data_IF_261818747584
#
_entry.id   IF_261818747584
#
_cell.length_a   1.000
_cell.length_b   1.000
_cell.length_c   1.000
_cell.angle_alpha   90.00
_cell.angle_beta   90.00
_cell.angle_gamma   90.00
#
_symmetry.space_group_name_H-M   'P 1'
#
loop_
_entity.id
_entity.type
_entity.pdbx_description
1 polymer ?
#
# COMPACT_ATOMS: atom_id res chain seq x y z
N UNK A 1 -44.08 -41.80 -25.87
CA UNK A 1 -42.44 -41.76 -25.95
C UNK A 1 -42.06 -40.53 -24.94
N UNK A 2 -41.52 -40.87 -23.92
CA UNK A 2 -41.53 -39.88 -22.85
C UNK A 2 -39.72 -40.46 -22.28
N UNK A 3 -38.70 -40.02 -22.11
CA UNK A 3 -37.61 -40.48 -21.92
C UNK A 3 -37.13 -39.30 -20.68
N UNK A 4 -37.12 -39.85 -19.17
CA UNK A 4 -36.70 -38.66 -18.37
C UNK A 4 -35.56 -38.51 -18.11
N UNK A 5 -34.32 -37.68 -17.94
CA UNK A 5 -33.15 -37.66 -17.72
C UNK A 5 -32.73 -36.96 -16.63
N UNK A 6 -32.68 -37.87 -15.45
CA UNK A 6 -31.63 -37.58 -14.02
C UNK A 6 -31.45 -36.23 -14.30
N UNK A 7 -31.93 -36.13 -12.99
CA UNK A 7 -31.03 -34.73 -11.70
C UNK A 7 -29.79 -35.48 -11.15
N UNK A 8 -28.76 -34.38 -11.77
CA UNK A 8 -27.44 -34.88 -11.61
C UNK A 8 -26.98 -33.85 -10.52
N UNK A 9 -27.80 -33.54 -9.11
CA UNK A 9 -27.03 -32.47 -8.36
C UNK A 9 -25.60 -32.22 -8.36
N UNK A 10 -24.53 -32.02 -8.33
CA UNK A 10 -23.17 -31.22 -8.46
C UNK A 10 -22.69 -30.38 -7.12
N UNK A 11 -22.80 -31.04 -5.91
CA UNK A 11 -22.58 -30.34 -4.63
C UNK A 11 -20.75 -29.82 -5.24
N UNK A 12 -21.15 -28.62 -5.10
CA UNK A 12 -19.81 -27.48 -5.26
C UNK A 12 -19.90 -27.23 -4.05
N UNK A 13 -19.10 -27.85 -2.77
CA UNK A 13 -18.66 -26.94 -1.41
C UNK A 13 -18.38 -25.96 -1.85
N UNK A 14 -19.13 -24.36 -1.75
CA UNK A 14 -18.80 -23.28 -1.42
C UNK A 14 -17.73 -23.34 -0.02
N UNK A 15 -17.08 -23.46 -0.73
CA UNK A 15 -15.86 -23.16 1.03
C UNK A 15 -15.93 -21.44 1.20
N UNK A 16 -16.63 -21.09 1.95
CA UNK A 16 -16.78 -19.95 2.62
C UNK A 16 -15.42 -18.96 2.59
N UNK A 17 -14.69 -18.04 2.14
CA UNK A 17 -13.84 -16.93 2.29
C UNK A 17 -14.66 -16.51 3.50
N UNK A 18 -13.52 -17.13 4.88
CA UNK A 18 -13.86 -16.23 6.04
C UNK A 18 -13.61 -14.64 5.54
N UNK A 19 -14.48 -14.02 5.84
CA UNK A 19 -14.26 -12.35 6.51
C UNK A 19 -13.59 -12.43 7.58
N UNK A 20 -12.63 -12.04 7.31
CA UNK A 20 -11.43 -11.58 8.26
C UNK A 20 -12.21 -10.12 8.92
N UNK A 21 -13.05 -10.33 9.45
CA UNK A 21 -13.09 -8.99 10.46
C UNK A 21 -12.04 -8.46 11.13
N UNK A 22 -11.34 -7.64 10.47
CA UNK A 22 -10.70 -6.93 10.84
C UNK A 22 -11.71 -6.32 12.00
N UNK A 23 -10.88 -6.59 12.95
CA UNK A 23 -11.90 -5.06 14.04
C UNK A 23 -11.91 -3.78 13.38
N UNK A 24 -12.75 -3.40 13.56
CA UNK A 24 -13.26 -2.10 13.33
C UNK A 24 -12.19 -0.92 14.89
N UNK A 25 -11.23 -0.38 13.52
CA UNK A 25 -10.61 0.56 14.80
C UNK A 25 -11.50 1.37 15.08
N UNK A 26 -12.68 1.30 16.34
CA UNK A 26 -12.84 2.40 17.17
C UNK A 26 -11.69 2.76 17.79
N UNK A 27 -11.35 4.43 16.89
CA UNK A 27 -10.90 5.42 17.19
C UNK A 27 -11.58 5.57 18.75
N UNK A 28 -11.15 4.87 19.43
CA UNK A 28 -10.87 4.67 21.50
C UNK A 28 -11.04 6.29 21.39
N UNK A 29 -11.63 6.81 22.61
CA UNK A 29 -10.93 8.42 22.89
C UNK A 29 -9.79 8.54 22.89
N UNK A 30 -8.99 9.34 22.20
CA UNK A 30 -7.85 9.85 22.10
C UNK A 30 -6.39 9.48 23.03
N UNK A 31 -6.33 8.44 23.69
CA UNK A 31 -5.63 8.04 24.56
C UNK A 31 -4.09 7.49 24.04
N UNK A 32 -3.11 9.00 24.02
CA UNK A 32 -1.76 8.79 23.76
C UNK A 32 -1.36 7.93 22.57
N UNK A 33 -1.42 7.52 21.48
CA UNK A 33 -0.85 6.75 20.19
C UNK A 33 -0.27 8.43 19.48
N UNK A 34 0.79 8.83 19.43
CA UNK A 34 0.88 10.15 19.23
C UNK A 34 1.90 9.82 17.55
N UNK A 35 0.53 10.47 16.60
CA UNK A 35 0.85 9.89 15.20
C UNK A 35 1.70 11.18 14.82
N UNK A 36 2.60 10.96 14.23
CA UNK A 36 3.88 11.79 13.89
C UNK A 36 3.91 11.68 12.33
N UNK A 37 4.35 13.37 11.44
CA UNK A 37 4.82 13.07 10.31
C UNK A 37 6.45 12.56 10.51
N UNK A 38 6.55 11.71 9.58
CA UNK A 38 7.99 11.43 9.26
C UNK A 38 8.44 11.45 8.10
N UNK A 39 9.31 12.38 7.58
CA UNK A 39 9.84 12.58 5.89
C UNK A 39 11.36 11.45 5.90
N UNK A 40 11.47 10.68 4.59
CA UNK A 40 12.35 9.39 4.81
C UNK A 40 13.51 10.61 4.97
N UNK A 41 14.77 9.79 6.33
CA UNK A 41 15.99 10.32 6.17
C UNK A 41 17.14 9.27 5.39
N UNK A 42 17.97 10.37 5.35
CA UNK A 42 19.20 9.19 4.47
C UNK A 42 20.13 8.14 5.12
N UNK A 43 20.12 6.93 4.02
CA UNK A 43 20.43 5.72 5.40
C UNK A 43 21.95 6.05 5.20
N UNK A 44 22.16 5.16 6.73
CA UNK A 44 23.69 4.66 6.50
C UNK A 44 24.01 3.26 5.97
N UNK A 45 25.30 2.96 5.95
CA UNK A 45 25.55 1.73 5.14
C UNK A 45 25.02 1.08 6.74
N UNK A 46 24.68 0.12 6.49
CA UNK A 46 24.49 -1.39 7.72
C UNK A 46 25.22 -2.19 7.24
N UNK A 47 26.19 -2.48 8.32
CA UNK A 47 26.73 -4.36 8.10
C UNK A 47 25.73 -5.02 8.33
N UNK A 48 24.43 -5.29 8.68
CA UNK A 48 23.84 -6.30 9.10
C UNK A 48 22.34 -5.88 7.91
N UNK A 49 22.33 -6.91 6.77
CA UNK A 49 21.03 -6.90 5.71
C UNK A 49 19.54 -7.24 6.49
N UNK A 50 19.50 -7.14 7.71
CA UNK A 50 17.87 -7.10 8.00
C UNK A 50 17.73 -6.16 8.48
N UNK A 51 18.22 -5.06 8.58
CA UNK A 51 18.34 -3.50 9.31
C UNK A 51 18.99 -2.24 8.66
N UNK A 52 17.91 -1.94 8.32
CA UNK A 52 18.40 -0.16 7.41
C UNK A 52 18.74 0.42 8.22
N UNK A 53 20.16 0.92 8.82
CA UNK A 53 20.20 2.33 9.66
C UNK A 53 19.97 3.61 8.70
N UNK A 54 19.00 4.49 9.33
CA UNK A 54 19.56 5.70 9.05
C UNK A 54 20.02 6.70 9.83
N UNK A 55 20.60 7.58 9.31
CA UNK A 55 20.80 8.66 9.88
C UNK A 55 20.13 9.55 10.77
N UNK A 56 20.71 9.93 11.71
CA UNK A 56 20.17 10.69 12.63
C UNK A 56 20.09 12.53 12.10
N UNK A 57 21.13 12.55 10.83
CA UNK A 57 21.47 13.86 10.80
C UNK A 57 20.75 14.77 9.76
N UNK A 58 19.79 14.33 9.16
CA UNK A 58 19.15 14.57 7.74
C UNK A 58 17.73 14.10 7.15
N UNK A 59 17.38 15.00 6.81
CA UNK A 59 15.53 14.61 5.93
C UNK A 59 16.86 14.11 4.42
N UNK A 60 16.22 13.27 3.34
CA UNK A 60 16.57 13.11 2.12
C UNK A 60 16.30 14.39 1.04
N UNK A 61 16.92 14.60 0.73
CA UNK A 61 16.72 15.47 -0.61
C UNK A 61 16.76 14.71 -2.33
N UNK A 62 16.40 15.80 -3.13
CA UNK A 62 16.13 14.92 -4.12
C UNK A 62 15.08 14.49 -4.68
N UNK A 63 15.46 13.39 -5.86
CA UNK A 63 14.78 11.90 -6.23
C UNK A 63 14.20 11.46 -5.01
N UNK A 64 14.73 10.76 -4.23
CA UNK A 64 14.71 10.11 -3.01
C UNK A 64 13.96 10.38 -1.71
N UNK A 65 13.00 11.58 -1.68
CA UNK A 65 12.20 12.50 -0.71
C UNK A 65 10.76 11.59 -0.57
N UNK A 66 10.27 11.27 0.19
CA UNK A 66 9.25 10.81 1.10
C UNK A 66 8.61 11.22 2.27
N UNK A 67 7.27 10.81 2.12
CA UNK A 67 6.21 11.65 3.59
C UNK A 67 5.46 10.30 3.78
N UNK A 68 5.80 9.98 5.03
CA UNK A 68 5.24 8.90 6.30
C UNK A 68 4.61 9.47 7.32
N UNK A 69 3.52 8.78 7.59
CA UNK A 69 2.99 8.87 8.73
C UNK A 69 4.01 7.68 9.63
N UNK A 70 4.19 8.01 11.04
CA UNK A 70 4.33 6.90 12.23
C UNK A 70 3.20 6.72 12.98
N UNK A 71 2.94 5.59 13.47
CA UNK A 71 1.94 5.44 14.35
C UNK A 71 2.67 4.21 15.58
N UNK A 72 2.48 5.13 16.89
CA UNK A 72 3.06 4.58 17.84
C UNK A 72 4.24 5.15 18.43
N UNK A 73 4.77 5.11 19.55
CA UNK A 73 5.84 5.52 20.00
C UNK A 73 7.24 5.10 20.06
N UNK A 74 8.13 6.26 19.57
CA UNK A 74 9.49 5.65 19.24
C UNK A 74 9.92 4.24 20.54
N UNK A 75 10.53 3.24 20.27
CA UNK A 75 10.68 2.51 21.23
C UNK A 75 11.58 2.89 22.26
N UNK A 76 10.61 2.65 23.31
CA UNK A 76 11.65 3.38 24.61
C UNK A 76 13.15 2.68 25.24
N UNK A 77 13.59 1.52 23.85
CA UNK A 77 14.64 0.98 23.80
C UNK A 77 15.22 1.47 22.41
N UNK A 78 15.47 3.34 22.04
CA UNK A 78 15.74 4.09 21.48
C UNK A 78 17.37 3.12 21.91
N UNK A 79 18.23 2.51 20.86
CA UNK A 79 19.04 1.81 21.02
C UNK A 79 20.33 3.09 21.27
N UNK A 80 20.80 3.77 22.07
CA UNK A 80 21.83 4.23 22.23
C UNK A 80 23.17 3.48 21.60
N UNK A 81 23.91 4.26 21.06
CA UNK A 81 25.69 3.47 20.49
C UNK A 81 25.63 2.30 21.52
N UNK A 82 26.34 1.39 20.76
CA UNK A 82 27.34 0.06 21.29
C UNK A 82 27.98 -0.18 22.79
N UNK A 83 28.41 1.73 22.92
CA UNK A 83 29.02 2.29 23.87
C UNK A 83 28.50 2.83 25.20
N UNK A 84 27.04 2.93 25.15
CA UNK A 84 25.85 3.24 26.17
C UNK A 84 25.37 2.21 26.75
N UNK A 85 26.00 1.85 27.75
CA UNK A 85 24.61 0.39 29.06
C UNK A 85 23.63 1.24 29.33
N UNK A 86 22.59 1.51 28.72
CA UNK A 86 20.88 1.61 29.39
C UNK A 86 20.43 0.33 30.24
N UNK A 87 20.50 0.50 31.91
CA UNK A 87 19.82 -0.10 32.27
C UNK A 87 18.28 -0.23 31.87
N UNK A 88 17.70 -1.67 31.37
CA UNK A 88 16.45 -1.73 30.98
C UNK A 88 15.96 -1.81 32.40
N UNK A 89 15.15 -0.96 32.69
CA UNK A 89 14.03 -0.99 33.25
C UNK A 89 12.79 -1.69 32.76
N UNK A 90 12.92 -3.10 32.56
CA UNK A 90 11.60 -3.76 31.94
C UNK A 90 10.63 -3.69 32.43
N UNK A 91 9.64 -2.45 32.40
CA UNK A 91 8.35 -2.21 32.70
C UNK A 91 7.33 -3.15 31.51
N UNK A 92 7.28 -4.37 32.34
CA UNK A 92 6.16 -6.11 31.43
C UNK A 92 4.76 -4.76 31.33
N UNK A 93 5.04 -3.30 30.49
CA UNK A 93 2.60 -3.77 30.31
C UNK A 93 2.72 -4.33 29.10
N UNK A 94 2.12 -5.27 29.45
CA UNK A 94 1.46 -5.89 28.47
C UNK A 94 0.59 -5.55 27.07
N UNK A 95 0.46 -3.79 27.40
CA UNK A 95 0.26 -2.84 26.53
C UNK A 95 1.08 -3.26 24.82
N UNK A 96 0.35 -4.14 24.06
CA UNK A 96 0.53 -3.97 22.67
C UNK A 96 0.91 -2.91 22.23
N UNK A 97 2.44 -2.86 22.08
CA UNK A 97 3.12 -1.02 21.08
C UNK A 97 2.24 -1.33 19.88
N UNK A 98 1.44 -0.77 19.90
CA UNK A 98 0.65 -0.48 18.10
C UNK A 98 1.64 0.31 17.84
N UNK A 99 2.43 -0.13 16.94
CA UNK A 99 2.99 0.13 15.76
C UNK A 99 3.03 0.25 14.13
N UNK A 100 2.43 1.07 13.28
CA UNK A 100 2.11 1.36 11.88
C UNK A 100 2.68 2.56 11.34
N UNK A 101 2.53 2.50 9.99
CA UNK A 101 2.88 4.22 9.30
C UNK A 101 1.97 3.59 7.97
N UNK A 102 1.93 5.13 7.44
CA UNK A 102 1.00 5.17 6.38
C UNK A 102 2.05 6.36 5.30
N UNK A 103 2.42 5.49 4.53
CA UNK A 103 3.03 6.28 3.31
C UNK A 103 2.41 6.71 2.37
N UNK A 104 2.45 8.09 2.18
CA UNK A 104 1.58 9.23 1.09
C UNK A 104 2.59 9.06 -0.21
N UNK A 105 1.33 8.58 -1.11
CA UNK A 105 2.22 8.29 -2.72
C UNK A 105 1.50 9.50 -3.61
N UNK A 106 0.59 9.90 -3.97
CA UNK A 106 -0.75 10.21 -4.26
C UNK A 106 -1.05 11.66 -3.32
N UNK A 107 -1.10 12.75 -4.37
CA UNK A 107 -2.18 14.16 -3.31
C UNK A 107 -2.75 14.04 -4.91
N UNK A 108 -4.06 14.91 -4.50
CA UNK A 108 -4.89 15.58 -5.66
C UNK A 108 -5.12 17.32 -5.21
N UNK A 109 -4.95 18.24 -5.92
CA UNK A 109 -4.91 18.82 -6.16
C UNK A 109 -6.74 19.58 -5.90
N UNK A 110 -7.21 20.23 -4.61
CA UNK A 110 -8.36 20.57 -4.75
C UNK A 110 -8.81 21.87 -5.47
N UNK A 111 -7.97 22.90 -6.10
CA UNK A 111 -8.10 24.02 -6.68
C UNK A 111 -9.18 23.36 -8.28
N UNK A 112 -8.91 24.57 -8.86
CA UNK A 112 -9.72 23.89 -10.21
C UNK A 112 -8.73 23.57 -11.30
N UNK A 113 -7.79 22.77 -10.85
CA UNK A 113 -6.50 21.93 -11.75
C UNK A 113 -7.56 20.25 -12.05
N UNK A 114 -7.78 20.27 -10.50
CA UNK A 114 -7.98 18.76 -10.38
C UNK A 114 -7.04 17.84 -10.30
N UNK A 115 -5.57 18.44 -10.27
CA UNK A 115 -4.23 17.51 -10.48
C UNK A 115 -3.74 16.93 -9.68
N UNK A 116 -3.78 15.51 -10.26
CA UNK A 116 -3.23 14.27 -9.55
C UNK A 116 -1.56 14.46 -9.44
N UNK A 117 -0.90 14.35 -8.33
CA UNK A 117 0.89 14.56 -8.38
C UNK A 117 0.85 13.12 -7.98
N UNK A 118 1.45 12.50 -8.61
CA UNK A 118 2.21 10.59 -8.23
C UNK A 118 3.01 10.46 -7.99
N UNK A 119 3.88 10.39 -6.82
CA UNK A 119 5.11 10.10 -7.16
C UNK A 119 5.58 10.58 -5.02
N UNK A 120 6.58 9.79 -4.65
CA UNK A 120 6.44 10.02 -2.66
C UNK A 120 7.23 11.57 -3.20
N UNK A 121 8.15 11.22 -3.85
CA UNK A 121 8.89 12.75 -4.12
C UNK A 121 8.49 14.31 -4.68
N UNK A 122 7.87 14.14 -5.66
CA UNK A 122 6.94 15.04 -6.74
C UNK A 122 5.74 15.42 -5.13
N UNK A 123 5.21 14.58 -4.47
CA UNK A 123 4.42 14.59 -3.34
C UNK A 123 5.10 15.84 -2.38
N UNK A 124 6.51 15.20 -2.49
CA UNK A 124 7.27 16.58 -1.42
C UNK A 124 7.35 17.69 -1.72
N UNK A 125 7.97 17.73 -2.99
CA UNK A 125 7.67 19.01 -3.76
C UNK A 125 6.63 19.86 -3.89
N UNK A 126 5.27 19.31 -4.22
CA UNK A 126 4.23 19.77 -4.04
C UNK A 126 3.95 20.38 -2.51
N UNK A 127 4.31 19.86 -1.33
CA UNK A 127 4.32 20.35 -0.60
C UNK A 127 5.13 21.34 -0.23
N UNK A 128 6.13 21.24 -0.35
CA UNK A 128 6.95 22.41 -0.39
C UNK A 128 6.83 23.55 -1.43
N UNK A 129 6.26 23.35 -2.81
CA UNK A 129 5.75 24.42 -3.34
C UNK A 129 4.58 24.95 -2.42
N UNK A 130 3.61 24.45 -2.12
CA UNK A 130 2.76 24.96 -1.43
C UNK A 130 2.84 25.78 0.09
N UNK A 131 3.96 25.20 0.58
CA UNK A 131 4.51 25.82 1.64
C UNK A 131 5.39 27.20 1.80
N UNK A 132 5.67 27.44 0.06
CA UNK A 132 6.52 28.68 -0.49
C UNK A 132 8.23 28.05 0.26
N UNK A 133 8.52 27.24 0.27
CA UNK A 133 10.08 26.68 0.31
C UNK A 133 10.38 25.81 -0.30
N UNK A 134 12.34 25.61 0.36
CA UNK A 134 12.74 24.83 -0.85
C UNK A 134 13.16 23.48 -0.06
N UNK A 135 13.56 23.72 0.78
CA UNK A 135 14.06 22.17 1.49
C UNK A 135 13.29 21.94 2.83
N UNK A 136 12.95 20.54 3.20
CA UNK A 136 12.31 20.05 4.08
C UNK A 136 12.71 20.51 5.41
N UNK A 137 13.81 20.99 6.04
CA UNK A 137 14.23 21.36 7.10
C UNK A 137 13.70 22.93 7.12
N UNK A 138 13.45 23.29 5.98
CA UNK A 138 13.21 24.69 6.30
C UNK A 138 11.73 24.79 6.29
N UNK A 139 10.86 23.81 5.51
CA UNK A 139 9.34 23.94 5.91
C UNK A 139 9.24 23.10 7.75
N UNK A 140 9.96 22.16 8.01
CA UNK A 140 9.57 21.79 9.74
C UNK A 140 9.93 22.99 10.67
N UNK A 141 11.37 23.25 10.46
CA UNK A 141 12.17 24.24 11.98
C UNK A 141 11.36 25.96 11.42
N UNK A 142 10.53 26.16 10.02
CA UNK A 142 10.62 27.61 9.71
C UNK A 142 8.64 27.48 9.83
N UNK A 143 8.37 27.07 8.85
CA UNK A 143 7.35 26.77 8.99
C UNK A 143 6.36 25.66 9.81
N UNK A 144 6.58 25.15 10.36
CA UNK A 144 5.94 24.05 11.38
C UNK A 144 6.43 24.57 13.04
N UNK A 145 7.51 24.78 12.88
CA UNK A 145 7.97 25.24 13.95
C UNK A 145 8.20 24.50 14.86
N UNK A 146 8.29 23.75 14.39
CA UNK A 146 9.26 21.95 14.73
C UNK A 146 8.47 20.93 15.20
N UNK A 147 7.06 21.06 14.63
CA UNK A 147 5.61 20.43 15.64
C UNK A 147 5.65 19.64 13.78
N UNK A 148 5.56 18.29 14.56
CA UNK A 148 5.57 17.77 13.54
C UNK A 148 4.53 16.13 13.86
N UNK A 149 3.50 16.58 14.85
CA UNK A 149 2.08 15.90 14.89
C UNK A 149 1.08 16.20 14.22
N UNK A 150 0.50 14.61 13.32
CA UNK A 150 0.07 15.14 12.33
C UNK A 150 -1.63 15.40 12.36
N UNK A 151 -2.00 15.42 13.80
CA UNK A 151 -3.15 16.04 14.51
C UNK A 151 -2.59 17.81 14.36
N UNK A 152 -4.29 18.58 14.83
CA UNK A 152 -3.86 19.92 15.09
C UNK A 152 -3.73 20.03 16.52
N UNK A 153 -2.46 21.17 16.60
CA UNK A 153 -2.32 21.45 17.91
C UNK A 153 -3.17 23.07 17.81
N UNK A 154 -3.23 23.03 19.11
CA UNK A 154 -4.84 24.25 19.37
C UNK A 154 -4.12 25.74 19.00
N UNK A 155 -2.99 25.87 19.24
CA UNK A 155 -2.02 27.01 19.57
C UNK A 155 -1.53 28.04 18.25
N UNK A 156 -1.34 27.98 17.23
CA UNK A 156 -0.90 28.57 16.39
C UNK A 156 -1.55 28.13 14.96
N UNK A 157 -1.70 29.49 14.29
CA UNK A 157 -1.92 29.76 12.87
C UNK A 157 -0.06 29.44 11.83
N UNK A 158 -0.15 28.20 11.39
CA UNK A 158 0.97 28.21 10.76
C UNK A 158 0.25 27.35 9.49
N UNK A 159 1.25 27.23 8.42
CA UNK A 159 0.71 26.41 7.26
C UNK A 159 1.07 25.11 7.88
N UNK A 160 -0.09 24.13 7.86
CA UNK A 160 -0.04 22.82 8.66
C UNK A 160 -0.69 21.27 7.55
N UNK A 161 0.04 20.68 7.63
CA UNK A 161 -0.45 19.20 7.02
C UNK A 161 -0.94 18.46 7.51
N UNK A 162 -2.52 18.92 8.12
CA UNK A 162 -2.98 17.72 8.90
C UNK A 162 -4.08 16.26 8.28
N UNK A 163 -4.31 15.71 9.61
CA UNK A 163 -5.55 14.81 9.25
C UNK A 163 -6.83 15.53 9.74
N UNK A 164 -7.47 15.48 8.96
CA UNK A 164 -9.58 15.97 9.07
C UNK A 164 -10.27 14.80 8.66
N UNK A 165 -10.90 14.45 10.14
CA UNK A 165 -12.11 13.60 9.96
C UNK A 165 -13.16 14.50 8.61
N UNK A 166 -13.22 14.28 7.48
CA UNK A 166 -14.41 14.28 6.96
C UNK A 166 -15.59 14.05 7.46
N UNK A 167 -16.61 15.22 7.94
CA UNK A 167 -17.87 15.17 8.70
C UNK A 167 -18.94 14.96 7.25
N UNK A 168 -18.54 15.25 5.60
CA UNK A 168 -18.91 15.23 4.67
C UNK A 168 -19.33 13.03 4.60
N UNK A 169 -20.50 12.83 4.81
CA UNK A 169 -21.01 11.37 4.70
C UNK A 169 -21.09 11.13 3.45
N UNK A 170 -20.06 11.26 2.66
CA UNK A 170 -19.55 10.67 1.26
C UNK A 170 -19.26 8.99 1.61
N UNK A 171 -20.09 7.89 1.71
CA UNK A 171 -19.94 7.15 1.45
C UNK A 171 -18.72 6.48 0.23
N UNK A 172 -17.68 6.84 0.39
CA UNK A 172 -16.48 6.27 -0.73
C UNK A 172 -16.15 5.10 -0.12
N UNK A 173 -16.09 4.47 -1.40
CA UNK A 173 -15.62 2.44 -1.65
C UNK A 173 -14.09 3.28 -1.65
N UNK A 174 -13.40 2.80 -0.41
CA UNK A 174 -11.96 2.67 0.06
C UNK A 174 -11.44 1.18 -1.13
N UNK A 175 -11.19 1.35 -2.39
CA UNK A 175 -10.13 0.40 -3.12
C UNK A 175 -8.98 -0.20 -2.49
N UNK A 176 -8.73 -1.10 -2.88
CA UNK A 176 -7.21 -2.02 -1.95
C UNK A 176 -6.55 -2.94 -3.21
N UNK A 177 -5.12 -2.55 -3.08
CA UNK A 177 -4.29 -3.06 -3.98
C UNK A 177 -3.36 -3.46 -3.71
N UNK A 178 -2.23 -4.70 -4.39
CA UNK A 178 -0.54 -4.71 -3.98
C UNK A 178 -0.16 -3.45 -4.20
N UNK A 179 0.75 -3.63 -3.47
CA UNK A 179 1.87 -2.65 -3.80
C UNK A 179 2.74 -2.54 -5.09
N UNK A 180 2.97 -1.29 -5.14
CA UNK A 180 3.61 -1.05 -6.49
C UNK A 180 5.11 -0.97 -6.27
N UNK A 181 6.21 -1.82 -6.72
CA UNK A 181 7.30 -2.02 -6.85
C UNK A 181 7.86 -3.43 -5.93
N UNK A 182 7.22 -3.93 -5.62
CA UNK A 182 7.58 -5.45 -4.89
C UNK A 182 6.96 -6.59 -6.36
N UNK A 183 8.27 -7.13 -6.35
CA UNK A 183 8.40 -8.24 -7.30
C UNK A 183 8.94 -9.33 -6.65
N UNK A 184 9.26 -10.46 -7.33
CA UNK A 184 9.81 -11.96 -7.07
C UNK A 184 11.74 -11.79 -7.44
N UNK A 185 11.41 -11.11 -7.86
CA UNK A 185 12.85 -11.01 -8.93
C UNK A 185 14.21 -10.48 -8.05
N UNK A 186 14.40 -10.44 -6.58
CA UNK A 186 15.80 -10.60 -5.87
C UNK A 186 15.53 -11.92 -5.34
N UNK A 187 17.32 -12.17 -5.62
CA UNK A 187 18.12 -13.35 -5.49
C UNK A 187 17.61 -14.40 -4.29
N UNK A 188 17.44 -13.74 -2.88
CA UNK A 188 17.28 -14.17 -2.30
C UNK A 188 15.76 -14.84 -1.98
N UNK A 189 14.99 -14.76 -3.24
CA UNK A 189 13.46 -15.01 -2.93
C UNK A 189 13.16 -16.96 -3.22
N UNK A 190 13.18 -17.46 -1.97
CA UNK A 190 12.58 -18.62 -2.38
C UNK A 190 11.54 -19.61 -3.07
N UNK A 191 10.65 -19.81 -3.99
CA UNK A 191 9.90 -20.56 -4.06
C UNK A 191 9.36 -21.45 -3.13
N UNK A 192 8.90 -20.20 -1.81
CA UNK A 192 8.12 -21.15 -0.78
C UNK A 192 6.94 -20.50 -0.35
N UNK A 193 5.90 -21.05 -0.20
CA UNK A 193 4.51 -19.73 0.10
C UNK A 193 5.20 -19.49 1.42
N UNK A 194 6.27 -20.04 2.51
CA UNK A 194 6.35 -18.93 3.68
C UNK A 194 7.49 -18.23 3.40
N UNK A 195 8.36 -17.69 2.19
CA UNK A 195 8.73 -16.81 1.81
C UNK A 195 8.28 -15.00 1.86
N UNK A 196 8.79 -14.40 2.79
CA UNK A 196 8.32 -13.23 3.06
C UNK A 196 7.39 -12.32 1.63
N UNK A 197 8.94 -12.48 0.64
CA UNK A 197 8.66 -11.92 -0.63
C UNK A 197 7.04 -12.15 -0.69
N UNK A 198 7.41 -13.51 -1.35
CA UNK A 198 6.05 -14.35 -1.89
C UNK A 198 4.80 -13.61 -1.36
N UNK A 199 4.64 -14.36 0.22
CA UNK A 199 4.21 -13.75 1.21
C UNK A 199 3.10 -12.12 0.95
N UNK A 200 4.34 -10.92 0.96
CA UNK A 200 3.83 -9.85 1.16
C UNK A 200 3.58 -9.40 -0.62
N UNK A 201 3.80 -9.85 -1.71
CA UNK A 201 3.69 -9.57 -3.13
C UNK A 201 2.46 -9.28 -3.05
N UNK A 202 1.02 -9.93 -2.77
CA UNK A 202 -0.08 -10.02 -2.92
C UNK A 202 -0.77 -9.06 -2.01
N UNK A 203 -0.12 -8.88 -0.81
CA UNK A 203 -0.98 -8.34 0.37
C UNK A 203 -1.42 -6.94 -0.20
N UNK A 204 -2.62 -6.56 -0.15
CA UNK A 204 -3.57 -5.37 -0.01
C UNK A 204 -3.06 -4.10 0.43
N UNK A 205 -1.90 -3.84 0.38
CA UNK A 205 -1.33 -2.76 1.39
C UNK A 205 -1.18 -1.05 0.70
N UNK A 206 -2.04 -1.05 -0.70
CA UNK A 206 -2.00 0.03 -1.21
C UNK A 206 -3.89 0.31 -1.06
N UNK A 207 -4.03 1.64 -0.60
CA UNK A 207 -5.50 2.24 -0.75
C UNK A 207 -5.82 3.36 -1.01
N UNK A 208 -6.70 3.16 -1.56
CA UNK A 208 -7.51 4.59 -2.45
C UNK A 208 -8.97 4.35 -3.04
N UNK A 209 -9.35 5.89 -3.16
CA UNK A 209 -10.57 5.99 -3.26
C UNK A 209 -11.12 6.41 -5.00
N UNK A 210 -10.39 6.59 -5.59
CA UNK A 210 -10.69 7.16 -7.28
C UNK A 210 -9.48 6.20 -8.09
N UNK A 211 -9.84 5.00 -8.29
CA UNK A 211 -8.98 4.18 -9.42
C UNK A 211 -8.85 5.03 -10.74
N UNK A 212 -9.71 5.53 -11.31
CA UNK A 212 -9.56 6.25 -12.23
C UNK A 212 -8.82 7.40 -12.51
N UNK A 213 -8.11 8.17 -11.41
CA UNK A 213 -7.16 9.03 -11.37
C UNK A 213 -5.72 8.47 -11.30
N UNK A 214 -5.58 6.79 -10.94
CA UNK A 214 -4.04 6.56 -11.29
C UNK A 214 -3.38 5.50 -12.16
N UNK A 215 -3.59 6.13 -13.17
CA UNK A 215 -3.44 5.89 -14.42
C UNK A 215 -1.76 5.96 -14.58
N UNK A 216 -0.97 6.49 -13.90
CA UNK A 216 0.59 6.53 -14.16
C UNK A 216 1.54 5.93 -13.71
N UNK A 217 0.94 5.35 -12.76
CA UNK A 217 1.79 3.84 -11.50
C UNK A 217 0.86 3.13 -11.27
N UNK A 218 1.27 1.70 -11.24
CA UNK A 218 0.95 0.79 -10.68
C UNK A 218 -1.15 0.28 -11.16
N UNK A 219 -0.72 0.47 -12.52
CA UNK A 219 -2.52 0.00 -13.46
C UNK A 219 -2.66 -0.95 -13.08
N UNK A 220 -1.96 -1.79 -13.51
CA UNK A 220 -2.11 -3.64 -13.29
C UNK A 220 -2.64 -3.34 -11.75
N UNK A 221 -1.85 -3.06 -10.71
CA UNK A 221 -2.00 -3.35 -9.18
C UNK A 221 -3.73 -2.84 -8.88
N UNK A 222 -3.61 -1.62 -9.53
CA UNK A 222 -5.28 -0.85 -9.27
C UNK A 222 -6.50 -1.66 -9.69
N UNK A 223 -6.14 -2.41 -11.26
CA UNK A 223 -7.02 -3.02 -11.97
C UNK A 223 -7.56 -4.27 -11.35
N UNK A 224 -6.14 -5.27 -10.58
CA UNK A 224 -6.15 -6.19 -9.92
C UNK A 224 -6.96 -6.23 -8.56
N UNK A 225 -6.87 -4.76 -7.81
CA UNK A 225 -7.31 -4.59 -6.55
C UNK A 225 -8.69 -4.45 -7.01
N UNK A 226 -9.38 -3.68 -8.11
CA UNK A 226 -10.36 -3.53 -7.96
C UNK A 226 -11.32 -5.04 -8.51
N UNK A 227 -10.92 -5.43 -9.51
CA UNK A 227 -10.90 -6.39 -10.00
C UNK A 227 -11.75 -7.85 -8.67
N UNK A 228 -10.78 -8.25 -7.77
CA UNK A 228 -10.73 -8.56 -6.86
C UNK A 228 -12.02 -8.00 -5.46
N UNK A 229 -11.98 -6.85 -5.79
CA UNK A 229 -13.22 -6.37 -4.69
C UNK A 229 -14.68 -6.65 -5.95
N UNK A 230 -14.88 -6.59 -6.95
CA UNK A 230 -16.07 -6.60 -7.64
C UNK A 230 -16.34 -8.30 -7.91
N UNK A 231 -15.44 -8.85 -7.91
CA UNK A 231 -15.27 -10.54 -7.80
C UNK A 231 -16.71 -11.21 -6.46
N UNK A 232 -16.79 -10.14 -6.03
CA UNK A 232 -18.18 -10.30 -4.63
C UNK A 232 -19.30 -10.19 -4.90
N UNK A 233 -19.58 -9.37 -6.43
CA UNK A 233 -20.49 -8.39 -6.42
C UNK A 233 -21.41 -9.73 -7.63
N UNK A 234 -20.75 -10.87 -7.64
CA UNK A 234 -22.31 -11.62 -8.08
C UNK A 234 -22.40 -11.13 -9.65
N UNK A 235 -21.72 -10.54 -10.55
CA UNK A 235 -21.94 -9.63 -11.84
C UNK A 235 -21.60 -10.88 -13.04
N UNK A 236 -21.97 -10.92 -14.19
CA UNK A 236 -21.52 -11.68 -15.35
C UNK A 236 -20.45 -11.39 -15.70
N UNK A 237 -19.30 -11.48 -16.23
CA UNK A 237 -17.86 -11.18 -16.54
C UNK A 237 -17.88 -10.18 -17.44
N UNK A 238 -19.17 -10.30 -18.66
CA UNK A 238 -19.38 -9.26 -19.04
C UNK A 238 -19.38 -7.59 -18.69
N UNK A 239 -20.45 -7.80 -16.89
CA UNK A 239 -20.46 -6.50 -16.49
C UNK A 239 -19.66 -6.38 -15.42
N UNK A 240 -19.11 -7.23 -15.23
CA UNK A 240 -17.97 -6.88 -14.16
C UNK A 240 -16.73 -6.09 -15.03
N UNK A 241 -15.93 -6.65 -16.63
CA UNK A 241 -15.74 -5.65 -17.26
C UNK A 241 -15.71 -4.86 -17.45
N UNK A 242 -17.32 -3.95 -17.84
CA UNK A 242 -17.57 -3.14 -17.98
C UNK A 242 -17.56 -2.06 -17.11
N UNK A 243 -17.88 -3.07 -15.64
CA UNK A 243 -17.63 -2.01 -14.54
C UNK A 243 -16.01 -1.38 -13.80
N UNK A 244 -15.49 -2.27 -14.42
CA UNK A 244 -13.99 -2.10 -14.01
C UNK A 244 -13.13 -1.13 -14.93
N UNK A 245 -13.85 -1.25 -15.85
CA UNK A 245 -13.38 -0.07 -17.09
C UNK A 245 -13.74 1.25 -16.74
N UNK A 246 -14.86 1.56 -16.40
CA UNK A 246 -15.24 2.84 -16.10
C UNK A 246 -15.24 3.04 -14.45
N UNK A 247 -14.53 2.22 -13.20
CA UNK A 247 -14.15 2.23 -12.29
C UNK A 247 -12.42 2.73 -12.31
N UNK A 248 -12.39 2.35 -13.27
CA UNK A 248 -10.41 2.28 -13.50
C UNK A 248 -10.06 3.27 -14.74
N UNK A 249 -10.92 3.84 -15.47
CA UNK A 249 -10.35 4.36 -16.44
C UNK A 249 -10.05 4.03 -17.59
N UNK A 250 -9.57 2.58 -17.44
CA UNK A 250 -8.87 1.67 -18.56
C UNK A 250 -9.36 1.15 -19.90
N UNK A 251 -9.29 1.13 -21.35
CA UNK A 251 -10.03 0.82 -22.02
C UNK A 251 -11.00 -0.39 -22.22
N UNK A 252 -11.92 -0.71 -22.35
CA UNK A 252 -12.61 -2.26 -22.06
C UNK A 252 -11.98 -3.14 -22.57
N UNK A 253 -11.51 -3.09 -24.02
CA UNK A 253 -10.72 -4.01 -24.59
C UNK A 253 -8.90 -4.56 -23.40
N UNK A 254 -8.99 -3.28 -23.49
CA UNK A 254 -7.63 -3.76 -22.41
C UNK A 254 -8.11 -4.78 -21.09
N UNK A 255 -8.78 -4.05 -20.68
CA UNK A 255 -9.67 -4.69 -19.16
C UNK A 255 -9.31 -5.81 -19.62
N UNK A 256 -10.38 -6.85 -20.62
CA UNK A 256 -10.78 -7.77 -21.26
C UNK A 256 -9.45 -8.74 -21.21
N UNK A 257 -8.63 -7.90 -21.94
CA UNK A 257 -6.88 -8.73 -22.28
C UNK A 257 -6.28 -8.92 -20.92
N UNK A 258 -6.28 -7.90 -20.13
CA UNK A 258 -5.64 -8.06 -18.67
C UNK A 258 -6.12 -8.93 -17.88
N UNK A 259 -7.34 -8.99 -17.66
CA UNK A 259 -7.97 -10.39 -17.18
C UNK A 259 -7.76 -11.46 -17.79
N UNK A 260 -7.64 -11.98 -18.65
CA UNK A 260 -7.38 -12.98 -19.44
C UNK A 260 -5.94 -13.43 -19.25
N UNK A 261 -4.65 -12.37 -19.29
CA UNK A 261 -3.04 -12.81 -19.21
C UNK A 261 -3.42 -13.28 -17.74
N UNK A 262 -4.48 -12.57 -16.31
CA UNK A 262 -4.14 -12.87 -15.18
C UNK A 262 -5.48 -14.21 -14.94
N UNK A 263 -5.94 -15.06 -15.68
CA UNK A 263 -6.97 -16.05 -15.75
C UNK A 263 -5.53 -16.67 -16.40
N UNK A 264 -5.09 -17.04 -17.05
CA UNK A 264 -4.58 -17.83 -17.35
C UNK A 264 -2.58 -18.19 -16.82
N UNK A 265 -2.28 -17.01 -15.78
CA UNK A 265 -1.78 -17.46 -14.79
C UNK A 265 -2.49 -17.98 -13.55
N UNK A 266 -3.53 -17.79 -13.65
CA UNK A 266 -4.53 -18.76 -12.19
C UNK A 266 -4.32 -20.12 -12.88
N UNK A 267 -4.29 -20.41 -14.04
CA UNK A 267 -4.88 -22.08 -14.56
C UNK A 267 -3.73 -22.84 -14.82
N UNK A 268 -2.67 -21.99 -15.77
CA UNK A 268 -1.81 -22.75 -15.98
C UNK A 268 0.15 -22.00 -15.76
N UNK A 269 -0.28 -20.87 -14.54
CA UNK A 269 0.79 -20.52 -14.27
C UNK A 269 2.32 -21.15 -13.46
N UNK A 270 3.31 -20.94 -13.49
CA UNK A 270 4.20 -21.76 -12.80
C UNK A 270 4.71 -20.06 -12.22
N UNK A 271 4.56 -20.19 -10.62
CA UNK A 271 5.46 -19.04 -9.80
C UNK A 271 7.30 -18.84 -10.55
N UNK A 272 7.55 -20.08 -10.65
CA UNK A 272 9.25 -20.28 -10.24
C UNK A 272 9.32 -19.22 -11.41
N UNK A 273 9.44 -19.40 -12.89
CA UNK A 273 9.90 -18.54 -13.80
C UNK A 273 9.61 -16.96 -13.73
N UNK A 274 9.03 -16.61 -12.40
CA UNK A 274 9.08 -14.70 -11.95
C UNK A 274 9.72 -15.21 -10.93
N UNK A 275 10.60 -15.97 -10.10
CA UNK A 275 11.45 -15.69 -8.81
C UNK A 275 12.62 -15.90 -9.43
N UNK A 276 13.50 -14.62 -8.95
CA UNK A 276 15.13 -14.24 -9.20
C UNK A 276 15.26 -13.66 -10.15
N UNK A 277 16.97 -13.63 -10.82
CA UNK A 277 16.78 -13.18 -12.20
C UNK A 277 15.95 -13.33 -13.51
N UNK A 278 15.39 -14.31 -13.34
CA UNK A 278 14.09 -14.43 -14.51
C UNK A 278 12.90 -13.61 -14.13
N UNK A 279 12.22 -13.34 -12.61
CA UNK A 279 11.52 -12.51 -12.70
C UNK A 279 11.95 -10.74 -13.23
N UNK A 280 13.11 -10.37 -13.49
CA UNK A 280 13.43 -9.07 -13.41
C UNK A 280 12.33 -8.53 -14.77
N UNK A 281 12.05 -7.66 -14.36
CA UNK A 281 11.46 -6.18 -15.43
C UNK A 281 9.50 -6.89 -15.35
N UNK A 282 9.20 -8.12 -14.91
CA UNK A 282 7.99 -8.51 -15.34
C UNK A 282 6.96 -7.60 -14.32
N UNK A 283 7.52 -6.43 -13.12
CA UNK A 283 6.32 -5.61 -12.95
C UNK A 283 6.41 -4.29 -14.13
N UNK A 284 7.46 -4.08 -15.04
CA UNK A 284 7.25 -3.42 -15.85
C UNK A 284 5.88 -3.56 -17.33
N UNK A 285 5.80 -4.70 -17.60
CA UNK A 285 5.37 -5.46 -18.08
C UNK A 285 3.47 -5.86 -17.53
N UNK A 286 2.51 -5.19 -18.01
CA UNK A 286 1.31 -5.26 -17.45
C UNK A 286 0.77 -6.85 -17.63
N UNK A 287 1.21 -7.66 -18.98
CA UNK A 287 0.70 -9.03 -18.99
C UNK A 287 1.69 -9.81 -18.43
N UNK A 288 2.92 -9.85 -18.34
CA UNK A 288 3.72 -10.84 -17.21
C UNK A 288 3.21 -10.34 -15.89
N UNK A 289 2.92 -9.13 -15.47
CA UNK A 289 2.61 -8.96 -13.94
C UNK A 289 1.36 -9.60 -13.92
N UNK A 290 0.66 -9.93 -14.58
CA UNK A 290 -0.68 -10.04 -13.92
C UNK A 290 -1.05 -12.03 -14.67
N UNK A 291 -0.20 -11.95 -15.75
CA UNK A 291 0.43 -13.70 -15.18
C UNK A 291 1.06 -13.84 -14.15
N UNK A 292 1.79 -13.64 -13.65
CA UNK A 292 2.66 -13.65 -12.09
C UNK A 292 1.68 -13.51 -11.30
N UNK A 293 0.81 -12.69 -10.46
CA UNK A 293 -0.09 -12.92 -9.86
C UNK A 293 -1.07 -13.79 -10.11
N UNK A 294 -1.58 -14.23 -10.81
CA UNK A 294 -2.45 -15.03 -11.05
C UNK A 294 -2.08 -16.69 -10.37
N UNK A 295 -0.87 -17.18 -10.90
CA UNK A 295 0.08 -18.09 -10.74
C UNK A 295 0.46 -17.76 -9.13
N UNK A 296 0.94 -16.75 -8.55
CA UNK A 296 1.04 -17.02 -7.38
C UNK A 296 -0.37 -16.46 -6.34
N UNK A 297 -1.65 -16.69 -6.67
CA UNK A 297 -2.58 -16.98 -5.98
C UNK A 297 -2.71 -18.05 -5.54
N UNK A 298 -2.62 -19.04 -6.64
CA UNK A 298 -2.85 -20.46 -6.99
C UNK A 298 -1.63 -20.91 -5.74
N UNK A 299 -0.46 -20.46 -6.07
CA UNK A 299 0.73 -20.89 -5.66
C UNK A 299 0.48 -20.88 -3.70
N UNK A 300 -0.35 -19.50 -3.32
CA UNK A 300 -0.55 -19.62 -2.06
C UNK A 300 -2.13 -20.34 -1.54
N UNK A 301 -2.22 -20.89 -2.07
CA UNK A 301 -3.96 -21.70 -1.87
C UNK A 301 -3.52 -23.57 -1.75
N UNK A 302 -2.20 -23.77 -2.38
CA UNK A 302 -1.74 -25.38 -2.71
C UNK A 302 -1.04 -25.28 -1.15
#
# INVERSE_FOLDING_TARGET
>A
MGIPLRTGARNRKLVGIGQSKFPALTLGSPSTSALTRYFHRAPRRSANPDHSATSLTGYRGGTRKGLDLTIGKPPVSATTSPYFSCAATATTSNNIDIRGGILFRTIQRRDNSSQVISGPSLLVDEILRASSVQKIPELVDQKWGGDRSAFRSSTKSSTVLRLTCSTSNRDLTVYRSPRIGLDLSHPGTAAAPSDKRVTYLSRAYRYFVQPALLTANGRCQTLLGVYEQSADDGLSEEKMHRRISELTGIKLQTVEKYLRDYQTGISDGDLTIFIGPSGKGVCSSPSRYLQMMGALRTFQQS
#
